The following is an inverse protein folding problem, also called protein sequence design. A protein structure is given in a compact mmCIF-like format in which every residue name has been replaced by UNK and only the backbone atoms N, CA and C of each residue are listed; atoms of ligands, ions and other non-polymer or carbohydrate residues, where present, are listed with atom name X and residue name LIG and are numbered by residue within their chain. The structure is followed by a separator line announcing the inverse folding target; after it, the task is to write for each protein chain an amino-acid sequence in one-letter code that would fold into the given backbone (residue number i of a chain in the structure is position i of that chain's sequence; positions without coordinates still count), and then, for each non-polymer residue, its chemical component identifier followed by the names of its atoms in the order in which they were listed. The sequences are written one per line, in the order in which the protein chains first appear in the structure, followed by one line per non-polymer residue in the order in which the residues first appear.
data_IF_521761351517
#
_entry.id   IF_521761351517
#
_cell.length_a   1.000
_cell.length_b   1.000
_cell.length_c   1.000
_cell.angle_alpha   90.00
_cell.angle_beta   90.00
_cell.angle_gamma   90.00
#
_symmetry.space_group_name_H-M   'P 1'
#
loop_
_entity.id
_entity.type
_entity.pdbx_description
1 polymer ?
#
# COMPACT_ATOMS: atom_id res chain seq x y z
N UNK A 1 -27.97 7.31 -24.48
CA UNK A 1 -27.03 5.61 -24.40
C UNK A 1 -26.36 5.75 -22.86
N UNK A 2 -26.83 4.98 -22.06
CA UNK A 2 -25.78 4.86 -21.11
C UNK A 2 -24.47 3.76 -21.11
N UNK A 3 -23.46 4.08 -20.88
CA UNK A 3 -22.92 2.60 -21.05
C UNK A 3 -22.87 1.52 -20.70
N UNK A 4 -22.33 0.47 -21.17
CA UNK A 4 -22.71 -0.89 -20.22
C UNK A 4 -22.02 -1.03 -19.31
N UNK A 5 -23.07 -1.92 -18.38
CA UNK A 5 -22.72 -2.17 -16.99
C UNK A 5 -21.10 -3.14 -17.48
N UNK A 6 -20.02 -3.14 -16.83
CA UNK A 6 -18.74 -3.83 -16.39
C UNK A 6 -19.52 -5.03 -16.20
N UNK A 7 -20.15 -5.75 -15.73
CA UNK A 7 -20.81 -7.16 -15.44
C UNK A 7 -21.61 -7.21 -16.67
N UNK A 8 -22.41 -6.88 -17.84
CA UNK A 8 -22.79 -7.34 -19.00
C UNK A 8 -21.69 -7.67 -20.02
N UNK A 9 -20.06 -6.68 -19.56
CA UNK A 9 -19.09 -7.10 -20.58
C UNK A 9 -19.01 -8.55 -20.15
N UNK A 10 -18.49 -8.95 -18.82
CA UNK A 10 -17.80 -9.99 -18.26
C UNK A 10 -18.86 -11.16 -19.04
N UNK A 11 -20.03 -11.43 -19.14
CA UNK A 11 -20.79 -12.39 -19.51
C UNK A 11 -20.80 -12.52 -20.91
N UNK A 12 -19.84 -11.62 -22.22
CA UNK A 12 -19.74 -11.87 -23.19
C UNK A 12 -18.44 -12.71 -23.15
N UNK A 13 -17.82 -12.72 -22.62
CA UNK A 13 -15.88 -12.95 -22.26
C UNK A 13 -15.97 -14.60 -22.36
N UNK A 14 -15.15 -15.05 -23.05
CA UNK A 14 -14.86 -16.60 -23.45
C UNK A 14 -14.14 -16.92 -21.54
N UNK A 15 -14.49 -18.20 -21.23
CA UNK A 15 -13.89 -18.47 -19.93
C UNK A 15 -11.98 -18.13 -19.62
N UNK A 16 -11.42 -18.48 -21.09
CA UNK A 16 -9.98 -18.04 -21.23
C UNK A 16 -9.70 -16.79 -20.77
N UNK A 17 -10.94 -15.73 -21.34
CA UNK A 17 -10.83 -14.28 -21.14
C UNK A 17 -10.96 -13.75 -19.71
N UNK A 18 -11.66 -14.68 -19.15
CA UNK A 18 -12.47 -14.23 -17.62
C UNK A 18 -11.19 -14.68 -16.85
N UNK A 19 -10.58 -15.68 -17.03
CA UNK A 19 -9.25 -16.15 -16.26
C UNK A 19 -8.05 -15.39 -16.41
N UNK A 20 -7.85 -14.72 -17.86
CA UNK A 20 -6.76 -13.70 -17.97
C UNK A 20 -6.96 -12.49 -17.25
N UNK A 21 -8.34 -11.90 -17.12
CA UNK A 21 -8.79 -11.04 -16.61
C UNK A 21 -8.81 -11.15 -15.75
N UNK A 22 -9.11 -12.08 -14.36
CA UNK A 22 -8.74 -12.57 -13.21
C UNK A 22 -7.54 -12.21 -13.12
N UNK A 23 -6.36 -12.76 -13.90
CA UNK A 23 -5.58 -12.99 -13.36
C UNK A 23 -4.60 -11.44 -13.57
N UNK A 24 -4.75 -10.74 -14.33
CA UNK A 24 -4.39 -9.14 -14.34
C UNK A 24 -5.01 -8.22 -13.26
N UNK A 25 -6.23 -8.56 -12.52
CA UNK A 25 -6.21 -7.80 -11.42
C UNK A 25 -6.08 -7.90 -10.40
N UNK A 26 -5.76 -9.32 -9.95
CA UNK A 26 -4.69 -10.02 -9.14
C UNK A 26 -3.79 -9.43 -8.86
N UNK A 27 -2.67 -9.51 -10.28
CA UNK A 27 -1.25 -8.47 -10.39
C UNK A 27 -1.80 -7.24 -10.33
N UNK A 28 -2.46 -6.50 -10.39
CA UNK A 28 -2.77 -4.96 -9.89
C UNK A 28 -2.92 -4.75 -9.05
N UNK A 29 -3.82 -5.62 -8.10
CA UNK A 29 -3.97 -5.53 -6.29
C UNK A 29 -2.40 -5.68 -5.78
N UNK A 30 -1.75 -6.17 -6.56
CA UNK A 30 -0.24 -6.53 -5.94
C UNK A 30 0.59 -5.35 -6.21
N UNK A 31 0.23 -4.71 -7.52
CA UNK A 31 1.23 -3.28 -7.86
C UNK A 31 0.69 -2.11 -6.80
N UNK A 32 -1.01 -2.12 -6.32
CA UNK A 32 -1.37 -1.19 -5.55
C UNK A 32 -0.76 -1.49 -4.29
N UNK A 33 -0.99 -2.41 -3.58
CA UNK A 33 0.19 -2.58 -2.55
C UNK A 33 1.16 -2.66 -2.25
N UNK A 34 1.80 -2.12 -3.35
CA UNK A 34 3.40 -1.83 -2.98
C UNK A 34 3.75 -0.17 -3.56
N UNK A 35 1.97 0.38 -4.40
CA UNK A 35 2.64 1.47 -4.12
C UNK A 35 1.59 2.02 -2.57
N UNK A 36 0.45 1.82 -2.18
CA UNK A 36 0.30 2.12 -0.49
C UNK A 36 1.58 2.38 0.23
N UNK A 37 2.43 1.20 0.05
CA UNK A 37 3.98 1.08 0.67
C UNK A 37 4.08 2.23 1.03
N UNK A 38 4.69 2.81 -0.41
CA UNK A 38 5.90 3.72 -0.96
C UNK A 38 5.02 4.87 -0.23
N UNK A 39 3.56 5.33 -0.49
CA UNK A 39 2.99 6.37 -0.44
C UNK A 39 3.01 6.91 1.25
N UNK A 40 2.66 5.46 2.03
CA UNK A 40 2.94 5.43 3.51
C UNK A 40 4.34 5.91 3.77
N UNK A 41 5.23 5.08 3.13
CA UNK A 41 6.58 5.92 3.69
C UNK A 41 6.73 7.02 3.51
N UNK A 42 6.64 7.49 2.43
CA UNK A 42 6.68 9.22 2.43
C UNK A 42 6.20 9.60 3.20
N UNK A 43 4.81 9.71 3.78
CA UNK A 43 3.92 10.23 4.61
C UNK A 43 4.84 10.33 5.94
N UNK A 44 4.95 8.60 6.18
CA UNK A 44 5.98 8.83 7.85
C UNK A 44 7.24 9.33 7.68
N UNK A 45 7.97 9.75 6.56
CA UNK A 45 9.25 10.55 6.50
C UNK A 45 9.14 11.91 6.55
N UNK A 46 7.92 12.31 5.68
CA UNK A 46 7.35 13.94 5.97
C UNK A 46 7.41 14.48 7.37
N UNK A 47 6.40 13.44 8.18
CA UNK A 47 6.23 13.44 9.39
C UNK A 47 7.26 13.93 10.37
N UNK A 48 8.07 12.91 10.25
CA UNK A 48 9.45 12.62 10.74
C UNK A 48 10.27 13.75 10.74
N UNK A 49 10.21 14.89 9.89
CA UNK A 49 11.25 15.71 9.59
C UNK A 49 10.95 17.11 10.18
N UNK A 50 9.08 16.87 10.20
CA UNK A 50 8.43 18.37 10.68
C UNK A 50 8.63 17.94 12.37
N UNK A 51 8.88 16.30 12.47
CA UNK A 51 9.00 16.16 14.13
C UNK A 51 9.90 15.22 14.15
N UNK A 52 10.90 15.39 14.46
CA UNK A 52 12.26 14.18 14.53
C UNK A 52 11.67 13.61 15.58
N UNK A 53 11.86 12.52 15.42
CA UNK A 53 12.04 11.39 17.13
C UNK A 53 13.12 12.15 17.44
N UNK A 54 12.66 11.79 19.02
CA UNK A 54 13.50 11.61 20.03
C UNK A 54 14.74 10.91 19.84
N UNK A 55 16.42 10.76 20.48
CA UNK A 55 17.25 10.14 20.08
C UNK A 55 16.95 9.18 20.68
N UNK A 56 17.08 8.01 20.29
CA UNK A 56 16.81 6.53 21.09
C UNK A 56 17.99 6.09 22.23
N UNK A 57 17.50 5.69 23.06
CA UNK A 57 18.02 6.01 24.85
C UNK A 57 18.34 6.57 25.40
N UNK A 58 17.83 7.56 24.73
CA UNK A 58 18.16 8.81 26.03
C UNK A 58 17.92 9.35 27.17
N UNK A 59 16.96 8.65 27.92
CA UNK A 59 16.87 7.84 29.21
C UNK A 59 16.81 6.55 29.18
N UNK A 60 17.82 5.87 28.78
CA UNK A 60 17.89 4.20 29.18
C UNK A 60 18.72 4.43 30.17
N UNK A 61 19.43 5.27 30.48
CA UNK A 61 20.64 5.18 31.58
C UNK A 61 20.12 5.65 33.25
N UNK A 62 18.91 5.79 33.08
CA UNK A 62 18.06 6.17 34.53
C UNK A 62 17.99 5.18 34.62
N UNK A 63 17.19 4.14 34.29
CA UNK A 63 16.90 2.31 34.29
C UNK A 63 17.45 1.55 34.23
N UNK A 64 18.55 1.64 33.25
CA UNK A 64 19.65 0.18 33.15
C UNK A 64 20.99 0.39 32.67
N UNK A 65 22.20 -0.06 32.91
CA UNK A 65 23.42 0.04 32.87
C UNK A 65 23.34 -0.81 30.97
N UNK A 66 23.96 -0.42 29.88
CA UNK A 66 24.08 -0.88 28.94
C UNK A 66 25.44 -0.37 28.66
N UNK A 67 26.30 -1.49 27.80
CA UNK A 67 27.33 -1.75 27.94
C UNK A 67 28.02 -0.76 27.19
N UNK A 68 29.21 -0.23 26.93
CA UNK A 68 29.64 1.09 25.99
C UNK A 68 29.64 0.76 24.31
N UNK A 69 29.91 -0.59 24.29
CA UNK A 69 29.52 -0.65 22.77
C UNK A 69 28.09 -0.60 22.17
N UNK A 70 27.23 -1.46 23.36
CA UNK A 70 25.59 -1.16 23.20
C UNK A 70 24.77 0.41 22.58
N UNK A 71 25.43 1.23 23.66
CA UNK A 71 24.82 2.56 23.75
C UNK A 71 25.38 3.45 22.64
N UNK A 72 26.94 3.15 22.32
CA UNK A 72 27.61 3.39 21.09
C UNK A 72 26.87 2.83 19.75
N UNK A 73 26.82 1.57 19.59
CA UNK A 73 25.56 1.58 18.63
C UNK A 73 24.25 2.01 18.09
N UNK A 74 23.52 2.44 19.34
CA UNK A 74 22.67 2.83 19.28
C UNK A 74 22.55 4.43 19.25
N UNK A 75 23.40 5.07 19.62
CA UNK A 75 23.68 6.67 19.20
C UNK A 75 24.14 6.46 17.63
N UNK A 76 24.90 5.62 16.89
CA UNK A 76 24.89 5.75 16.08
C UNK A 76 24.01 5.47 14.76
N UNK A 77 23.05 4.70 15.21
CA UNK A 77 21.60 4.46 14.49
C UNK A 77 20.73 5.45 14.49
N UNK A 78 20.83 6.14 15.55
CA UNK A 78 20.01 7.53 15.96
C UNK A 78 20.70 8.50 15.12
N UNK A 79 21.82 8.97 14.99
CA UNK A 79 22.74 9.65 14.41
C UNK A 79 22.55 9.76 12.89
N UNK A 80 22.22 8.47 12.34
CA UNK A 80 22.31 8.67 10.62
C UNK A 80 20.56 8.47 10.50
N UNK A 81 20.07 7.97 11.38
CA UNK A 81 17.98 8.38 11.34
C UNK A 81 17.65 10.08 10.98
N UNK A 82 18.52 10.72 12.19
CA UNK A 82 18.34 12.09 12.34
C UNK A 82 19.46 13.10 11.57
N UNK A 83 20.04 12.82 10.98
CA UNK A 83 20.99 13.54 10.20
C UNK A 83 20.72 13.12 8.49
N UNK A 84 19.65 12.17 8.50
CA UNK A 84 19.05 12.09 6.97
C UNK A 84 18.57 13.34 6.68
N UNK A 85 18.74 13.91 5.82
CA UNK A 85 18.03 15.30 5.25
C UNK A 85 17.43 14.59 3.95
N UNK A 86 15.70 13.86 4.46
CA UNK A 86 15.11 13.92 3.39
C UNK A 86 14.88 14.86 2.65
N UNK A 87 14.76 15.19 1.03
CA UNK A 87 13.59 16.46 0.57
C UNK A 87 12.19 16.49 0.34
N UNK A 88 11.75 15.61 1.38
CA UNK A 88 10.23 15.77 1.57
C UNK A 88 9.72 17.33 2.00
N UNK A 89 8.90 18.00 1.63
CA UNK A 89 8.45 19.00 2.36
C UNK A 89 7.34 18.90 3.04
N UNK A 90 7.18 19.16 4.15
CA UNK A 90 6.03 19.31 4.94
C UNK A 90 4.73 19.77 4.21
N UNK A 91 4.69 20.55 3.27
CA UNK A 91 3.75 21.15 2.67
C UNK A 91 3.53 19.86 1.82
N UNK A 92 3.82 18.83 0.97
CA UNK A 92 3.36 17.91 0.23
C UNK A 92 2.28 16.60 1.05
N UNK A 93 2.45 16.81 2.36
CA UNK A 93 1.64 16.00 3.36
C UNK A 93 0.10 15.97 2.64
N UNK A 94 -0.67 17.23 2.17
CA UNK A 94 -1.55 17.13 1.75
C UNK A 94 -2.01 16.79 0.84
N UNK A 95 -0.75 16.31 -0.14
CA UNK A 95 -1.71 16.03 -1.44
C UNK A 95 -1.00 13.90 -1.44
N UNK A 96 0.04 13.92 -0.36
CA UNK A 96 0.12 12.67 -0.46
C UNK A 96 -0.66 11.90 0.39
N UNK A 97 -1.74 12.51 1.24
CA UNK A 97 -2.62 11.76 1.69
C UNK A 97 -3.90 11.87 0.78
N UNK A 98 -4.26 12.44 0.07
CA UNK A 98 -5.06 12.77 -1.51
C UNK A 98 -4.69 11.25 -2.17
N UNK A 99 -3.58 11.28 -2.44
CA UNK A 99 -2.88 9.81 -3.23
C UNK A 99 -3.42 8.68 -2.35
N UNK A 100 -3.10 8.57 -1.14
CA UNK A 100 -3.93 7.70 0.13
C UNK A 100 -5.10 7.38 -0.02
N UNK A 101 -6.15 8.41 -0.28
CA UNK A 101 -7.60 7.88 -0.60
C UNK A 101 -7.60 7.46 -2.19
N UNK A 102 -7.26 8.34 -3.17
CA UNK A 102 -6.97 8.25 -4.40
C UNK A 102 -6.47 6.68 -4.87
N UNK A 103 -5.75 5.87 -3.96
CA UNK A 103 -5.28 4.41 -4.01
C UNK A 103 -5.90 3.64 -3.17
N UNK A 104 -6.73 3.77 -2.15
CA UNK A 104 -7.69 3.06 -1.52
C UNK A 104 -9.04 2.93 -2.40
N UNK A 105 -9.72 3.98 -3.13
CA UNK A 105 -11.13 4.41 -3.83
C UNK A 105 -10.28 3.36 -5.03
N UNK A 106 -9.45 3.57 -5.56
CA UNK A 106 -8.68 2.35 -7.00
C UNK A 106 -8.80 1.17 -6.52
N UNK A 107 -7.81 0.69 -5.38
CA UNK A 107 -7.92 -0.85 -4.63
C UNK A 107 -9.53 -0.96 -4.63
N UNK A 108 -10.33 -0.48 -4.17
CA UNK A 108 -11.42 -0.64 -4.17
C UNK A 108 -12.49 -1.20 -5.06
N UNK A 109 -12.61 -0.62 -6.19
CA UNK A 109 -12.24 -0.58 -7.89
C UNK A 109 -12.10 -2.00 -8.42
N UNK A 110 -10.66 -2.00 -8.18
CA UNK A 110 -10.35 -3.50 -8.47
C UNK A 110 -10.31 -4.84 -7.99
N UNK A 111 -11.07 -4.87 -6.44
CA UNK A 111 -11.31 -5.24 -5.54
C UNK A 111 -12.95 -5.75 -6.44
N UNK A 112 -13.47 -5.33 -6.40
CA UNK A 112 -14.93 -5.27 -6.86
C UNK A 112 -15.10 -5.96 -8.34
N UNK A 113 -13.92 -5.35 -9.22
CA UNK A 113 -13.98 -6.05 -10.45
C UNK A 113 -13.51 -7.37 -10.36
N UNK A 114 -12.70 -7.57 -9.45
CA UNK A 114 -12.36 -9.35 -9.22
C UNK A 114 -13.46 -10.28 -8.62
N UNK A 115 -14.20 -9.47 -7.85
CA UNK A 115 -15.23 -10.35 -7.36
C UNK A 115 -16.09 -10.52 -8.69
N UNK A 116 -16.48 -9.52 -9.73
CA UNK A 116 -17.57 -10.12 -10.16
C UNK A 116 -16.84 -11.26 -11.49
N UNK A 117 -15.67 -11.07 -12.02
CA UNK A 117 -15.14 -12.03 -12.43
C UNK A 117 -15.33 -13.38 -12.34
N UNK A 118 -15.10 -13.38 -10.78
CA UNK A 118 -14.85 -14.35 -9.92
C UNK A 118 -16.43 -15.42 -9.51
N UNK A 119 -16.94 -14.16 -9.20
CA UNK A 119 -18.28 -15.16 -9.29
C UNK A 119 -19.01 -15.60 -10.70
N UNK A 120 -18.52 -14.57 -11.71
CA UNK A 120 -19.12 -15.16 -12.78
C UNK A 120 -18.51 -16.62 -13.51
N UNK A 121 -17.18 -16.85 -13.11
CA UNK A 121 -16.28 -18.09 -13.35
C UNK A 121 -16.80 -19.24 -12.30
N UNK A 122 -17.24 -18.86 -11.53
CA UNK A 122 -18.09 -19.47 -10.46
C UNK A 122 -19.25 -20.40 -11.06
N UNK A 123 -20.39 -19.16 -11.55
CA UNK A 123 -21.57 -19.43 -12.27
C UNK A 123 -21.20 -20.28 -13.20
N UNK A 124 -20.39 -20.37 -14.26
CA UNK A 124 -20.05 -20.96 -15.34
C UNK A 124 -20.17 -22.66 -14.73
N UNK A 125 -18.53 -22.66 -14.23
CA UNK A 125 -18.63 -23.82 -13.25
C UNK A 125 -19.33 -24.73 -12.65
N UNK A 126 -20.09 -24.07 -11.71
CA UNK A 126 -21.65 -24.66 -11.28
C UNK A 126 -23.04 -25.19 -12.20
N UNK A 127 -23.22 -24.70 -13.56
CA UNK A 127 -23.81 -25.20 -14.77
C UNK A 127 -24.29 -26.01 -14.97
N UNK A 128 -24.27 -27.56 -14.64
CA UNK A 128 -24.30 -28.93 -15.66
C UNK A 128 -24.29 -28.61 -17.45
N UNK A 129 -23.03 -29.76 -17.33
CA UNK A 129 -23.32 -29.42 -19.03
C UNK A 129 -24.93 -30.22 -19.61
N UNK A 130 -25.32 -29.72 -20.51
CA UNK A 130 -26.23 -29.62 -21.32
C UNK A 130 -26.07 -30.75 -22.54
#
# INVERSE_FOLDING_TARGET
MSPPSFDDELTTLSDADLEETRQRLRIELSTIAHWRRLVRARVDLTIAQATPPAQLGARLHEFMTLSAHTTAQISAVSDKVLTAHTMYSVTDLPELKHCEVALSDYERAIRRALMNVTNELVARHTQPPH
#
